data_IF_783367822564
#
_entry.id   IF_783367822564
#
_cell.length_a   1.000
_cell.length_b   1.000
_cell.length_c   1.000
_cell.angle_alpha   90.00
_cell.angle_beta   90.00
_cell.angle_gamma   90.00
#
_symmetry.space_group_name_H-M   'P 1'
#
loop_
_entity.id
_entity.type
_entity.pdbx_description
1 polymer ?
#
# COMPACT_ATOMS: atom_id res chain seq x y z
N UNK A 1 -11.21 13.60 5.92
CA UNK A 1 -9.98 13.14 5.25
C UNK A 1 -9.91 12.93 3.52
N UNK A 2 -9.19 14.29 3.16
CA UNK A 2 -9.35 14.15 1.56
C UNK A 2 -8.35 13.05 1.59
N UNK A 3 -9.52 11.69 0.96
CA UNK A 3 -9.23 10.53 0.05
C UNK A 3 -8.02 10.46 -0.85
N UNK A 4 -7.58 9.57 -0.96
CA UNK A 4 -6.37 8.94 -1.63
C UNK A 4 -6.17 9.46 -3.18
N UNK A 5 -7.60 9.53 -3.85
CA UNK A 5 -8.38 10.24 -5.20
C UNK A 5 -7.57 11.07 -5.25
N UNK A 6 -7.92 12.34 -4.15
CA UNK A 6 -7.74 13.85 -4.54
C UNK A 6 -6.23 13.83 -4.80
N UNK A 7 -5.16 13.24 -3.87
CA UNK A 7 -3.80 13.62 -4.06
C UNK A 7 -3.45 12.50 -5.69
N UNK A 8 -4.28 12.05 -5.92
CA UNK A 8 -4.00 11.26 -7.49
C UNK A 8 -4.79 12.33 -8.20
N UNK A 9 -5.62 12.86 -8.17
CA UNK A 9 -6.46 13.58 -9.18
C UNK A 9 -5.70 15.30 -9.08
N UNK A 10 -4.84 15.68 -8.20
CA UNK A 10 -4.09 16.77 -7.75
C UNK A 10 -2.87 16.51 -8.59
N UNK A 11 -2.04 15.41 -8.69
CA UNK A 11 -0.92 14.94 -8.97
C UNK A 11 -1.19 14.96 -10.22
N UNK A 12 -1.76 14.55 -10.86
CA UNK A 12 -2.69 14.22 -12.69
C UNK A 12 -2.51 15.96 -13.49
N UNK A 13 -3.41 16.55 -12.29
CA UNK A 13 -3.60 18.19 -12.92
C UNK A 13 -2.23 18.58 -12.89
N UNK A 14 -1.50 18.58 -11.98
CA UNK A 14 -0.01 19.09 -11.73
C UNK A 14 0.27 18.31 -13.69
N UNK A 15 0.58 17.16 -13.72
CA UNK A 15 1.27 16.74 -14.57
C UNK A 15 0.53 17.71 -16.11
N UNK A 16 -0.64 17.33 -15.81
CA UNK A 16 -0.95 17.93 -17.42
C UNK A 16 -0.99 19.50 -17.46
N UNK A 17 -1.33 19.97 -16.64
CA UNK A 17 -0.49 21.39 -17.00
C UNK A 17 0.94 21.56 -16.97
N UNK A 18 1.92 21.07 -16.20
CA UNK A 18 3.44 20.92 -17.16
C UNK A 18 3.51 20.82 -18.57
N UNK A 19 2.66 19.56 -19.17
CA UNK A 19 2.85 18.86 -20.38
C UNK A 19 2.18 19.65 -21.14
N UNK A 20 0.80 20.38 -20.74
CA UNK A 20 0.50 21.53 -21.37
C UNK A 20 1.14 23.15 -21.57
N UNK A 21 2.20 23.12 -20.29
CA UNK A 21 2.90 24.38 -21.13
C UNK A 21 4.07 24.22 -21.40
N UNK A 22 4.48 23.06 -21.44
CA UNK A 22 5.45 22.87 -22.50
C UNK A 22 5.26 22.38 -23.86
N UNK A 23 4.15 22.40 -24.24
CA UNK A 23 3.37 22.08 -25.65
C UNK A 23 3.00 23.87 -25.99
N UNK A 24 2.81 24.82 -24.95
CA UNK A 24 2.59 25.74 -25.62
C UNK A 24 4.17 26.39 -25.60
N UNK A 25 4.67 25.99 -24.84
CA UNK A 25 6.58 26.63 -24.98
C UNK A 25 7.16 26.24 -26.65
N UNK A 26 6.91 25.52 -27.44
CA UNK A 26 7.26 25.25 -28.28
C UNK A 26 6.96 26.33 -29.50
N UNK A 27 6.81 27.73 -29.53
CA UNK A 27 6.38 28.65 -30.15
C UNK A 27 7.96 28.87 -30.81
N UNK A 28 8.91 28.65 -30.35
CA UNK A 28 10.14 29.33 -31.09
C UNK A 28 11.75 28.40 -30.81
N UNK A 29 11.44 27.58 -29.98
CA UNK A 29 13.56 27.36 -29.50
C UNK A 29 13.75 26.55 -30.44
N UNK A 30 14.44 26.35 -31.22
CA UNK A 30 15.44 25.68 -31.94
C UNK A 30 16.01 25.04 -31.24
N UNK A 31 16.45 23.37 -31.61
CA UNK A 31 16.91 22.57 -31.11
C UNK A 31 17.68 22.55 -29.63
N UNK A 32 16.75 22.62 -28.67
CA UNK A 32 16.99 22.96 -27.01
C UNK A 32 17.53 21.45 -26.93
N UNK A 33 18.26 21.31 -26.01
CA UNK A 33 18.60 19.94 -24.86
C UNK A 33 17.73 20.52 -23.79
N UNK A 34 16.81 19.62 -22.56
CA UNK A 34 16.36 20.03 -21.61
C UNK A 34 17.19 18.76 -20.24
N UNK A 35 17.64 19.33 -19.54
CA UNK A 35 17.53 18.85 -18.26
C UNK A 35 16.96 18.52 -17.34
N UNK A 36 16.68 17.63 -16.58
CA UNK A 36 15.60 16.94 -15.69
C UNK A 36 16.63 16.43 -14.76
N UNK A 37 17.06 16.61 -13.72
CA UNK A 37 17.87 15.82 -12.48
C UNK A 37 17.48 14.39 -12.40
N UNK A 38 17.50 13.50 -12.37
CA UNK A 38 18.86 12.66 -12.97
C UNK A 38 19.06 12.39 -14.76
N UNK A 39 17.93 12.40 -14.93
CA UNK A 39 18.12 12.15 -16.69
C UNK A 39 18.52 13.01 -17.82
N UNK A 40 19.35 12.53 -18.92
CA UNK A 40 19.49 12.67 -20.32
C UNK A 40 18.83 12.85 -21.05
N UNK A 41 18.22 13.59 -22.04
CA UNK A 41 17.58 13.98 -22.83
C UNK A 41 18.25 14.88 -24.03
N UNK A 42 18.42 13.56 -25.23
CA UNK A 42 19.45 14.10 -26.57
C UNK A 42 18.47 14.25 -27.89
N UNK A 43 18.16 15.09 -28.50
CA UNK A 43 17.06 15.87 -29.47
C UNK A 43 16.53 14.43 -30.77
N UNK A 44 15.58 15.25 -31.15
CA UNK A 44 15.09 15.73 -32.71
C UNK A 44 13.41 15.52 -32.83
N UNK A 45 12.98 16.63 -33.11
CA UNK A 45 11.39 16.53 -33.02
C UNK A 45 10.07 15.46 -33.05
N UNK A 46 10.29 14.83 -33.83
CA UNK A 46 9.42 13.36 -33.92
C UNK A 46 9.57 12.58 -32.44
N UNK A 47 9.97 12.58 -31.68
CA UNK A 47 9.72 12.07 -29.68
C UNK A 47 8.49 12.51 -28.90
N UNK A 48 8.01 13.97 -29.17
CA UNK A 48 6.94 14.32 -28.83
C UNK A 48 5.88 13.11 -28.52
N UNK A 49 5.68 12.69 -29.93
CA UNK A 49 4.76 11.86 -29.98
C UNK A 49 4.49 10.35 -29.00
N UNK A 50 6.17 10.00 -29.30
CA UNK A 50 6.53 8.64 -28.46
C UNK A 50 6.74 9.37 -26.86
N UNK A 51 6.98 10.11 -26.25
CA UNK A 51 7.16 10.29 -25.47
C UNK A 51 5.91 10.44 -24.56
N UNK A 52 4.94 11.57 -25.47
CA UNK A 52 3.47 11.40 -25.05
C UNK A 52 2.83 9.78 -24.87
N UNK A 53 3.04 9.10 -26.02
CA UNK A 53 2.61 7.84 -25.80
C UNK A 53 3.13 6.92 -24.62
N UNK A 54 4.21 7.31 -24.54
CA UNK A 54 5.49 6.70 -23.30
C UNK A 54 4.25 7.21 -21.74
N UNK A 55 4.14 8.40 -21.45
CA UNK A 55 3.27 8.76 -20.73
C UNK A 55 1.98 8.37 -20.49
N UNK A 56 1.17 8.22 -21.81
CA UNK A 56 -0.26 7.64 -21.98
C UNK A 56 0.01 6.42 -21.32
N UNK A 57 1.13 5.19 -21.25
CA UNK A 57 1.19 4.01 -21.35
C UNK A 57 1.53 3.96 -19.92
N UNK A 58 2.11 4.43 -18.84
CA UNK A 58 2.37 4.90 -17.58
C UNK A 58 1.37 5.04 -16.90
N UNK A 59 0.97 6.19 -17.37
CA UNK A 59 -0.81 6.69 -16.62
C UNK A 59 -1.56 5.34 -16.47
N UNK A 60 -2.00 4.96 -17.84
CA UNK A 60 -2.70 3.69 -17.96
C UNK A 60 -2.17 2.07 -16.92
N UNK A 61 -1.54 2.03 -17.21
CA UNK A 61 -0.90 1.20 -16.07
C UNK A 61 -1.09 1.50 -15.01
N UNK A 62 0.02 2.52 -14.23
CA UNK A 62 -0.75 3.27 -12.94
C UNK A 62 -1.69 3.36 -12.54
N UNK A 63 -2.92 3.33 -13.58
CA UNK A 63 -4.26 3.60 -13.35
C UNK A 63 -5.16 1.99 -12.98
N UNK A 64 -4.59 1.05 -13.84
CA UNK A 64 -4.84 -0.75 -14.00
C UNK A 64 -4.09 -0.61 -12.84
N UNK A 65 -2.83 -1.00 -12.53
CA UNK A 65 -2.29 -1.19 -11.04
C UNK A 65 -3.27 -0.37 -10.04
N UNK A 66 -3.62 0.35 -9.70
CA UNK A 66 -4.35 0.92 -8.78
C UNK A 66 -6.00 0.49 -8.84
N UNK A 67 -6.68 0.08 -10.26
CA UNK A 67 -7.25 -0.24 -10.08
C UNK A 67 -7.51 -2.19 -9.20
N UNK A 68 -6.51 -2.83 -9.70
CA UNK A 68 -6.55 -3.95 -9.46
C UNK A 68 -5.83 -4.25 -7.96
N UNK A 69 -5.13 -3.24 -7.43
CA UNK A 69 -4.66 -3.54 -6.08
C UNK A 69 -6.03 -2.81 -4.93
N UNK A 70 -6.67 -1.67 -5.46
CA UNK A 70 -8.32 -1.13 -4.95
C UNK A 70 -9.26 -2.43 -4.94
N UNK A 71 -8.75 -2.99 -6.05
CA UNK A 71 -9.91 -4.45 -5.80
C UNK A 71 -9.38 -5.52 -4.64
N UNK A 72 -7.96 -5.74 -4.62
CA UNK A 72 -7.73 -6.67 -3.84
C UNK A 72 -8.05 -5.82 -2.21
N UNK A 73 -7.92 -4.90 -1.86
CA UNK A 73 -8.72 -3.67 -0.31
C UNK A 73 -9.62 -3.73 -0.49
N UNK A 74 -10.80 -4.52 -1.34
CA UNK A 74 -12.58 -4.73 -1.13
C UNK A 74 -12.25 -5.60 -0.43
N UNK A 75 -11.41 -6.39 -0.74
CA UNK A 75 -12.00 -8.42 0.20
C UNK A 75 -11.33 -8.61 1.66
N UNK A 76 -10.52 -7.48 1.89
CA UNK A 76 -9.94 -7.18 3.31
C UNK A 76 -11.01 -7.24 4.83
N UNK A 77 -11.96 -6.38 4.09
CA UNK A 77 -12.85 -6.10 4.76
C UNK A 77 -14.11 -6.96 5.76
N UNK A 78 -13.64 -8.26 4.42
CA UNK A 78 -14.80 -9.84 4.70
C UNK A 78 -14.15 -10.95 5.15
N UNK A 79 -12.71 -10.74 5.53
CA UNK A 79 -11.68 -11.50 6.12
C UNK A 79 -12.09 -11.12 7.89
N UNK A 80 -12.35 -10.47 8.78
CA UNK A 80 -12.62 -10.24 9.82
C UNK A 80 -13.65 -11.18 10.16
N UNK A 81 -13.59 -12.06 10.96
CA UNK A 81 -15.09 -12.87 11.79
C UNK A 81 -15.58 -11.68 12.30
N UNK A 82 -16.51 -11.63 12.43
CA UNK A 82 -17.80 -10.89 13.31
C UNK A 82 -17.24 -10.80 14.71
N UNK A 83 -17.22 -10.20 15.31
CA UNK A 83 -16.77 -10.04 17.16
C UNK A 83 -17.55 -11.60 18.26
N UNK A 84 -18.64 -11.79 17.54
CA UNK A 84 -19.38 -12.84 17.73
C UNK A 84 -18.64 -14.35 18.22
N UNK A 85 -17.34 -14.26 16.83
CA UNK A 85 -16.98 -15.77 16.75
C UNK A 85 -14.64 -15.21 17.57
N UNK A 86 -15.05 -14.43 18.84
CA UNK A 86 -14.41 -14.80 19.82
C UNK A 86 -14.21 -15.35 20.50
N UNK A 87 -13.38 -16.53 20.05
CA UNK A 87 -13.88 -17.43 20.63
C UNK A 87 -12.73 -17.65 22.64
N UNK A 88 -13.93 -17.48 23.41
CA UNK A 88 -13.76 -17.47 24.93
C UNK A 88 -12.74 -18.72 25.04
N UNK A 89 -11.37 -18.16 25.18
CA UNK A 89 -10.55 -18.63 25.90
C UNK A 89 -10.94 -19.23 27.42
N UNK A 90 -10.96 -20.10 27.77
CA UNK A 90 -11.55 -20.75 29.43
C UNK A 90 -10.30 -20.52 30.42
N UNK A 91 -10.08 -20.10 31.13
CA UNK A 91 -8.64 -19.96 32.22
C UNK A 91 -9.21 -20.93 32.79
N UNK A 92 -8.37 -21.46 33.16
CA UNK A 92 -8.25 -22.78 34.17
C UNK A 92 -6.90 -22.81 35.44
N UNK A 93 -6.34 -22.39 35.30
CA UNK A 93 -5.20 -22.34 36.21
C UNK A 93 -4.06 -20.89 36.26
N UNK A 94 -3.67 -20.38 36.96
CA UNK A 94 -1.92 -19.88 37.09
C UNK A 94 -1.00 -20.81 37.10
N UNK A 95 -0.10 -20.31 36.20
CA UNK A 95 0.89 -20.44 36.16
C UNK A 95 2.10 -20.87 37.45
N UNK A 96 2.55 -22.01 37.77
CA UNK A 96 3.39 -22.30 38.99
C UNK A 96 4.72 -21.45 39.28
N UNK A 97 5.40 -20.90 38.07
CA UNK A 97 6.36 -20.30 38.05
C UNK A 97 6.30 -19.06 37.92
N UNK A 98 5.08 -18.22 37.22
CA UNK A 98 5.50 -16.88 37.35
C UNK A 98 3.84 -16.03 37.49
N UNK A 99 2.74 -17.34 38.07
CA UNK A 99 1.42 -16.86 38.21
C UNK A 99 0.58 -16.02 37.35
N UNK A 100 0.96 -16.18 36.06
CA UNK A 100 -0.13 -15.80 35.01
C UNK A 100 -1.32 -16.71 34.92
N UNK A 101 -2.19 -16.77 34.81
CA UNK A 101 -3.60 -17.26 34.64
C UNK A 101 -3.42 -17.75 33.29
N UNK A 102 -3.60 -18.94 33.06
CA UNK A 102 -3.28 -20.19 31.77
C UNK A 102 -4.60 -20.45 31.24
N UNK A 103 -4.52 -20.65 29.84
CA UNK A 103 -5.98 -21.07 29.32
C UNK A 103 -6.16 -22.33 29.34
N UNK A 104 -6.92 -23.28 29.43
CA UNK A 104 -7.03 -24.37 29.65
C UNK A 104 -6.45 -25.52 28.76
N UNK A 105 -5.84 -25.01 27.34
CA UNK A 105 -5.31 -25.79 26.22
C UNK A 105 -3.71 -25.46 26.03
N UNK A 106 -3.34 -24.57 27.09
CA UNK A 106 -1.74 -24.28 27.80
C UNK A 106 -0.98 -25.48 27.54
N UNK A 107 0.06 -25.81 26.82
CA UNK A 107 1.26 -26.75 27.48
C UNK A 107 2.01 -25.98 27.83
N UNK A 108 2.48 -24.27 27.13
CA UNK A 108 3.59 -23.57 28.15
C UNK A 108 2.50 -22.44 28.23
N UNK A 109 2.95 -21.90 29.58
CA UNK A 109 2.66 -20.51 30.10
C UNK A 109 3.38 -19.10 28.83
N UNK A 110 2.26 -18.73 28.30
CA UNK A 110 2.56 -17.45 27.23
C UNK A 110 3.33 -16.42 27.81
N UNK A 111 3.47 -16.23 29.01
CA UNK A 111 3.92 -15.06 29.93
C UNK A 111 5.40 -15.74 30.07
N UNK A 112 5.94 -17.02 30.19
CA UNK A 112 7.60 -17.01 30.88
C UNK A 112 7.28 -18.05 30.06
N UNK A 113 6.97 -18.87 29.37
CA UNK A 113 7.62 -20.17 28.66
C UNK A 113 7.57 -21.26 29.14
N UNK A 114 7.58 -21.73 30.60
CA UNK A 114 7.56 -22.48 31.54
C UNK A 114 6.62 -23.27 30.97
N UNK A 115 7.04 -25.04 30.94
CA UNK A 115 6.42 -26.12 30.59
C UNK A 115 4.88 -26.51 31.70
N UNK A 116 3.80 -26.64 31.81
CA UNK A 116 2.75 -26.36 32.20
C UNK A 116 2.12 -27.94 32.56
N UNK A 117 2.63 -28.02 33.74
CA UNK A 117 1.89 -29.40 34.21
C UNK A 117 0.51 -28.45 34.59
N UNK A 118 -0.48 -28.75 34.25
CA UNK A 118 -1.67 -28.48 34.40
C UNK A 118 -2.19 -29.55 35.39
N UNK A 119 -2.06 -29.01 36.34
CA UNK A 119 -2.52 -29.52 38.15
C UNK A 119 -3.92 -29.32 37.78
N UNK A 120 -4.82 -30.35 37.29
CA UNK A 120 -6.12 -30.45 37.29
C UNK A 120 -6.70 -30.59 38.54
N UNK A 121 -6.98 -29.78 39.20
CA UNK A 121 -7.28 -29.55 40.91
C UNK A 121 -9.07 -29.43 40.26
N UNK A 122 -9.34 -31.29 40.41
CA UNK A 122 -10.95 -31.45 40.19
C UNK A 122 -11.49 -30.78 41.36
#
# INVERSE_FOLDING_TARGET
MRGPLALVLIGFAAIAAGFLLLALSDANLGGGFIFIFPFFFFGNMSPLWTIGLAFLFLFLMTLLLTVVTSRRMADWETSVPPAAERLYVPMVGRCSMCGAPLPEKASFCPRCGSSVDIVSKQ
#
